data_IF_958656212935
#
_entry.id   IF_958656212935
#
_cell.length_a   1.000
_cell.length_b   1.000
_cell.length_c   1.000
_cell.angle_alpha   90.00
_cell.angle_beta   90.00
_cell.angle_gamma   90.00
#
_symmetry.space_group_name_H-M   'P 1'
#
loop_
_entity.id
_entity.type
_entity.pdbx_description
1 polymer ?
#
# COMPACT_ATOMS: atom_id res chain seq x y z
N UNK A 1 29.21 -33.56 -6.89
CA UNK A 1 30.38 -34.43 -7.38
C UNK A 1 30.31 -35.02 -8.69
N UNK A 2 31.09 -35.35 -9.76
CA UNK A 2 31.27 -35.78 -10.74
C UNK A 2 31.13 -37.09 -10.43
N UNK A 3 30.98 -38.19 -10.86
CA UNK A 3 31.33 -39.64 -10.87
C UNK A 3 30.87 -40.34 -11.87
N UNK A 4 32.76 -40.98 -12.29
CA UNK A 4 33.32 -41.96 -13.18
C UNK A 4 32.96 -42.93 -13.48
N UNK A 5 32.69 -44.18 -13.85
CA UNK A 5 32.63 -45.19 -14.17
C UNK A 5 33.85 -45.70 -14.35
N UNK A 6 34.88 -46.21 -13.05
CA UNK A 6 36.43 -46.89 -13.93
C UNK A 6 36.41 -47.95 -14.78
N UNK A 7 35.29 -48.79 -15.06
CA UNK A 7 35.04 -49.91 -15.98
C UNK A 7 34.72 -49.67 -17.28
N UNK A 8 33.76 -48.43 -17.54
CA UNK A 8 33.16 -48.55 -18.72
C UNK A 8 33.35 -46.71 -19.41
N UNK A 9 34.40 -46.22 -18.79
CA UNK A 9 35.11 -45.30 -19.07
C UNK A 9 34.47 -43.57 -20.31
N UNK A 10 32.99 -43.90 -19.98
CA UNK A 10 32.66 -43.18 -21.43
C UNK A 10 31.78 -42.46 -20.74
N UNK A 11 31.09 -42.18 -19.67
CA UNK A 11 30.33 -41.61 -19.03
C UNK A 11 30.70 -40.91 -17.34
N UNK A 12 30.72 -39.81 -17.46
CA UNK A 12 30.54 -39.02 -16.02
C UNK A 12 29.22 -38.31 -15.79
N UNK A 13 28.78 -39.23 -15.20
CA UNK A 13 27.77 -38.30 -14.26
C UNK A 13 27.58 -37.98 -13.16
N UNK A 14 27.41 -36.68 -13.03
CA UNK A 14 26.87 -35.62 -12.34
C UNK A 14 25.44 -35.30 -12.00
N UNK A 15 25.01 -34.81 -11.18
CA UNK A 15 23.85 -34.87 -10.18
C UNK A 15 23.62 -33.48 -10.59
N UNK A 16 22.73 -33.11 -11.10
CA UNK A 16 21.83 -31.81 -11.62
C UNK A 16 22.32 -30.72 -10.44
N UNK A 17 23.00 -29.56 -10.60
CA UNK A 17 22.98 -28.23 -9.52
C UNK A 17 21.60 -28.26 -8.90
N UNK A 18 21.04 -28.04 -7.72
CA UNK A 18 19.84 -27.50 -6.93
C UNK A 18 19.98 -26.33 -7.82
N UNK A 19 18.27 -26.15 -7.84
CA UNK A 19 18.13 -24.93 -8.74
C UNK A 19 18.19 -23.88 -7.79
N UNK A 20 18.11 -22.62 -8.26
CA UNK A 20 18.52 -21.38 -7.86
C UNK A 20 18.05 -20.01 -8.58
N UNK A 21 17.60 -19.07 -7.61
CA UNK A 21 17.11 -18.20 -8.62
C UNK A 21 17.31 -17.10 -9.10
N UNK A 22 18.85 -17.12 -8.82
CA UNK A 22 20.16 -17.02 -10.14
C UNK A 22 20.29 -17.89 -10.50
N UNK A 23 20.07 -18.47 -11.52
CA UNK A 23 20.60 -19.63 -11.93
C UNK A 23 22.62 -19.05 -12.19
N UNK A 24 23.44 -20.42 -12.06
CA UNK A 24 24.67 -20.09 -12.14
C UNK A 24 25.39 -18.64 -11.65
N UNK A 25 24.22 -18.54 -10.67
CA UNK A 25 24.81 -16.77 -9.85
C UNK A 25 25.59 -17.57 -8.60
N UNK A 26 26.29 -16.40 -7.82
CA UNK A 26 26.55 -16.51 -6.58
C UNK A 26 25.93 -16.19 -5.34
N UNK A 27 24.74 -15.82 -5.54
CA UNK A 27 23.82 -15.49 -4.49
C UNK A 27 22.66 -16.76 -3.87
N UNK A 28 22.49 -17.06 -2.53
CA UNK A 28 21.39 -17.63 -2.11
C UNK A 28 20.02 -16.61 -2.36
N UNK A 29 18.77 -17.67 -2.35
CA UNK A 29 17.79 -16.81 -1.87
C UNK A 29 17.61 -15.62 -0.99
N UNK A 30 18.56 -16.35 0.45
CA UNK A 30 18.12 -15.21 1.67
C UNK A 30 19.49 -14.37 1.14
N UNK A 31 20.53 -14.37 0.50
CA UNK A 31 21.13 -13.08 -0.22
C UNK A 31 20.41 -12.02 -0.85
N UNK A 32 19.58 -12.71 -1.81
CA UNK A 32 18.82 -11.99 -2.78
C UNK A 32 17.60 -11.21 -1.95
N UNK A 33 16.95 -12.05 -0.92
CA UNK A 33 16.00 -10.93 -0.10
C UNK A 33 16.24 -9.83 0.80
N UNK A 34 18.00 -10.41 1.66
CA UNK A 34 18.43 -9.00 2.39
C UNK A 34 18.91 -8.01 1.44
N UNK A 35 19.27 -8.01 -0.04
CA UNK A 35 18.78 -6.57 -1.07
C UNK A 35 17.82 -6.44 -1.21
N UNK A 36 16.53 -6.59 -1.51
CA UNK A 36 15.35 -6.54 -1.20
C UNK A 36 15.14 -6.02 -0.08
N UNK A 37 15.37 -6.60 1.00
CA UNK A 37 15.13 -5.80 2.69
C UNK A 37 15.25 -5.16 2.63
N UNK A 38 17.17 -4.84 2.46
CA UNK A 38 17.40 -3.36 2.93
C UNK A 38 17.41 -2.12 2.19
N UNK A 39 16.67 -3.06 0.47
CA UNK A 39 16.45 -1.19 -0.11
C UNK A 39 14.63 -0.71 0.09
N UNK A 40 14.10 -2.02 0.17
CA UNK A 40 12.58 -1.49 -0.02
C UNK A 40 12.29 -1.50 1.91
N UNK A 41 12.65 -2.36 2.69
CA UNK A 41 12.14 -1.74 4.20
C UNK A 41 13.07 -0.58 5.23
N UNK A 42 14.26 -0.87 4.43
CA UNK A 42 15.26 -0.15 5.15
C UNK A 42 15.56 1.17 4.37
N UNK A 43 15.67 1.34 3.04
CA UNK A 43 15.52 2.61 2.20
C UNK A 43 17.07 2.93 2.21
N UNK A 44 17.88 1.34 1.68
CA UNK A 44 19.03 1.36 1.13
C UNK A 44 19.69 1.83 0.03
N UNK A 45 19.27 2.32 -0.90
CA UNK A 45 19.98 1.99 -2.11
C UNK A 45 20.63 1.22 -2.36
N UNK A 46 20.77 0.97 -3.70
CA UNK A 46 21.87 -0.49 -4.12
C UNK A 46 23.40 -0.15 -4.60
N UNK A 47 23.22 1.17 -4.36
CA UNK A 47 24.68 1.75 -4.92
C UNK A 47 25.64 2.35 -3.51
N UNK A 48 24.82 1.98 -2.40
CA UNK A 48 25.19 2.26 -0.99
C UNK A 48 25.34 0.83 -0.67
N UNK A 49 24.45 -0.09 -0.74
CA UNK A 49 24.58 -1.95 -0.19
C UNK A 49 25.58 -2.37 -1.18
N UNK A 50 26.28 -1.97 -2.59
CA UNK A 50 27.31 -2.04 -2.96
C UNK A 50 28.62 -1.57 -2.41
N UNK A 51 28.26 -0.66 -1.77
CA UNK A 51 29.84 0.48 -0.79
C UNK A 51 30.35 -0.75 0.36
N UNK A 52 28.73 -1.31 0.88
CA UNK A 52 29.03 -2.02 2.35
C UNK A 52 29.34 -3.27 1.94
N UNK A 53 28.96 -4.52 0.67
CA UNK A 53 30.10 -4.95 0.61
C UNK A 53 31.13 -5.15 0.27
N UNK A 54 31.58 -4.46 -0.64
CA UNK A 54 32.99 -3.71 -0.88
C UNK A 54 34.21 -3.52 -0.01
N UNK A 55 33.59 -3.07 1.29
CA UNK A 55 34.15 -3.07 2.71
C UNK A 55 33.93 -3.93 3.34
N UNK A 56 33.60 -5.46 2.80
CA UNK A 56 33.74 -6.81 3.52
C UNK A 56 34.63 -7.71 2.34
N UNK A 57 35.46 -7.09 1.69
CA UNK A 57 35.67 -7.56 0.25
C UNK A 57 35.21 -7.92 -0.88
N UNK A 58 34.00 -8.47 -0.76
CA UNK A 58 32.81 -8.27 -1.87
C UNK A 58 32.66 -7.28 -2.86
N UNK A 59 33.06 -7.29 -4.08
CA UNK A 59 33.08 -6.72 -4.86
C UNK A 59 31.65 -6.69 -6.12
N UNK A 60 30.65 -6.43 -5.62
CA UNK A 60 29.07 -6.22 -6.66
C UNK A 60 28.92 -4.89 -7.67
N UNK A 61 28.82 -5.01 -8.77
CA UNK A 61 28.31 -4.23 -9.69
C UNK A 61 26.88 -3.71 -8.95
N UNK A 62 26.32 -2.20 -9.40
CA UNK A 62 25.23 -2.09 -8.77
C UNK A 62 24.13 -2.37 -9.98
N UNK A 63 24.19 -3.18 -11.60
CA UNK A 63 23.58 -3.82 -12.11
C UNK A 63 23.75 -5.08 -11.34
N UNK A 64 24.67 -6.01 -11.05
CA UNK A 64 24.07 -7.10 -10.57
C UNK A 64 23.12 -6.99 -9.29
N UNK A 65 23.26 -6.27 -9.06
CA UNK A 65 22.02 -6.10 -7.70
C UNK A 65 20.78 -5.68 -7.90
N UNK A 66 20.71 -4.89 -9.46
CA UNK A 66 19.74 -4.36 -10.13
C UNK A 66 19.16 -6.06 -10.80
N UNK A 67 19.95 -6.36 -10.77
CA UNK A 67 19.09 -7.67 -11.76
C UNK A 67 18.60 -8.60 -10.98
N UNK A 68 19.76 -8.81 -9.35
CA UNK A 68 18.78 -9.70 -8.65
C UNK A 68 17.54 -9.63 -7.89
N UNK A 69 17.03 -7.63 -8.47
CA UNK A 69 15.91 -7.08 -8.06
C UNK A 69 15.10 -7.08 -9.24
N UNK A 70 14.98 -7.41 -9.91
CA UNK A 70 14.60 -7.63 -11.42
C UNK A 70 13.99 -9.02 -11.23
N UNK A 71 15.16 -10.20 -10.75
CA UNK A 71 14.64 -11.66 -11.03
C UNK A 71 13.69 -12.03 -10.09
N UNK A 72 13.84 -11.46 -8.63
CA UNK A 72 13.37 -11.57 -7.48
C UNK A 72 11.61 -11.11 -7.85
N UNK A 73 11.86 -10.32 -8.21
CA UNK A 73 10.14 -9.31 -8.37
C UNK A 73 9.81 -10.45 -9.53
N UNK A 74 10.30 -10.57 -10.42
CA UNK A 74 9.74 -11.86 -11.73
C UNK A 74 8.98 -12.62 -10.84
N UNK A 75 9.54 -13.77 -10.54
CA UNK A 75 9.38 -14.88 -9.38
C UNK A 75 8.12 -14.23 -8.18
N UNK A 76 7.96 -13.45 -7.69
CA UNK A 76 7.23 -12.51 -6.73
C UNK A 76 6.00 -12.34 -7.24
N UNK A 77 6.26 -11.68 -8.18
CA UNK A 77 4.69 -11.52 -9.42
C UNK A 77 3.42 -11.94 -9.15
N UNK A 78 3.39 -13.42 -9.21
CA UNK A 78 2.12 -14.41 -9.03
C UNK A 78 1.76 -14.30 -7.11
N UNK A 79 2.61 -14.34 -6.56
CA UNK A 79 2.09 -13.64 -5.22
C UNK A 79 1.28 -12.39 -4.62
N UNK A 80 2.11 -11.04 -5.51
CA UNK A 80 1.74 -10.11 -5.30
C UNK A 80 0.41 -9.76 -5.84
N UNK A 81 0.12 -10.64 -7.47
CA UNK A 81 -1.25 -10.70 -8.23
C UNK A 81 -2.48 -11.44 -6.82
N UNK A 82 -1.54 -12.15 -6.26
CA UNK A 82 -2.81 -13.26 -5.84
C UNK A 82 -3.13 -12.07 -4.19
N UNK A 83 -2.04 -11.71 -3.47
CA UNK A 83 -2.49 -10.63 -2.55
C UNK A 83 -3.47 -9.42 -3.17
N UNK A 84 -3.26 -9.09 -4.37
CA UNK A 84 -3.89 -7.59 -4.59
C UNK A 84 -5.75 -8.39 -4.75
N UNK A 85 -5.26 -9.29 -5.80
CA UNK A 85 -6.77 -10.50 -5.52
C UNK A 85 -7.71 -10.62 -4.64
N UNK A 86 -6.57 -11.38 -3.21
CA UNK A 86 -7.66 -11.19 -1.93
C UNK A 86 -7.95 -9.92 -1.65
N UNK A 87 -6.89 -9.25 -1.79
CA UNK A 87 -7.47 -7.71 -0.83
C UNK A 87 -8.92 -6.92 -2.03
N UNK A 88 -9.41 -7.67 -3.08
CA UNK A 88 -10.05 -6.87 -3.94
C UNK A 88 -11.49 -8.07 -3.71
N UNK A 89 -11.82 -8.87 -3.15
CA UNK A 89 -12.40 -9.80 -2.46
C UNK A 89 -13.06 -8.81 -1.17
N UNK A 90 -12.46 -7.78 -0.56
CA UNK A 90 -13.21 -7.50 0.53
C UNK A 90 -14.02 -6.62 0.23
N UNK A 91 -14.60 -6.07 1.15
CA UNK A 91 -16.32 -5.48 1.04
C UNK A 91 -15.86 -4.26 1.15
N UNK A 92 -14.67 -3.54 1.61
CA UNK A 92 -13.89 -2.52 1.82
C UNK A 92 -12.51 -2.15 1.67
N UNK A 93 -12.36 -1.17 0.42
CA UNK A 93 -10.87 -0.71 0.43
C UNK A 93 -10.40 0.41 0.82
N UNK A 94 -9.35 0.55 1.44
CA UNK A 94 -8.47 2.07 0.85
C UNK A 94 -7.71 1.94 -0.30
N UNK A 95 -7.73 3.45 -0.73
CA UNK A 95 -6.97 3.18 -1.74
C UNK A 95 -6.33 5.34 -1.51
N UNK A 96 -5.36 5.18 -1.97
CA UNK A 96 -4.53 6.26 -2.14
C UNK A 96 -2.90 6.07 -2.97
N UNK A 97 -2.82 7.51 -3.54
CA UNK A 97 -1.45 7.36 -4.55
C UNK A 97 -0.54 8.16 -4.03
N UNK A 98 0.31 7.71 -4.77
CA UNK A 98 1.68 9.00 -4.47
C UNK A 98 3.11 9.07 -5.95
N UNK A 99 3.68 10.06 -5.83
CA UNK A 99 4.53 10.08 -7.21
C UNK A 99 5.93 9.38 -7.15
N UNK A 100 5.81 8.23 -7.83
CA UNK A 100 6.88 7.42 -8.34
C UNK A 100 7.90 8.11 -9.60
N UNK A 101 9.25 8.52 -9.09
CA UNK A 101 9.70 9.08 -10.62
C UNK A 101 10.24 7.88 -10.81
N UNK A 102 10.52 8.03 -11.95
CA UNK A 102 11.08 7.37 -13.11
C UNK A 102 11.89 7.86 -14.45
N UNK A 103 13.28 7.68 -14.61
CA UNK A 103 14.20 7.54 -15.82
C UNK A 103 13.35 7.95 -17.12
N UNK A 104 13.33 8.64 -17.58
CA UNK A 104 12.87 9.51 -19.26
C UNK A 104 13.91 9.44 -20.10
N UNK A 105 14.46 7.66 -20.40
CA UNK A 105 15.90 7.96 -21.43
C UNK A 105 16.02 8.44 -22.61
N UNK A 106 17.13 9.61 -22.64
CA UNK A 106 17.34 10.45 -23.95
C UNK A 106 16.67 11.83 -23.51
N UNK A 107 16.11 11.84 -22.15
CA UNK A 107 15.50 13.54 -21.83
C UNK A 107 16.38 13.80 -20.62
N UNK A 108 17.15 13.56 -20.06
CA UNK A 108 18.45 13.79 -19.16
C UNK A 108 17.68 14.04 -17.69
N UNK A 109 16.06 13.94 -17.82
CA UNK A 109 15.47 14.04 -16.29
C UNK A 109 14.41 12.76 -16.18
N UNK A 110 13.86 13.00 -15.05
CA UNK A 110 12.71 11.91 -14.67
C UNK A 110 11.17 11.88 -15.41
N UNK A 111 10.38 11.33 -16.00
CA UNK A 111 8.84 11.18 -15.70
C UNK A 111 8.17 10.72 -14.47
N UNK A 112 7.23 11.70 -14.24
CA UNK A 112 6.19 11.20 -13.10
C UNK A 112 5.29 10.10 -13.36
N UNK A 113 5.74 9.24 -12.63
CA UNK A 113 4.90 7.96 -12.59
C UNK A 113 3.86 7.79 -11.50
N UNK A 114 3.21 6.84 -10.59
CA UNK A 114 2.60 6.73 -9.51
C UNK A 114 2.34 5.30 -9.07
N UNK A 115 2.58 5.13 -7.93
CA UNK A 115 2.35 3.81 -6.94
C UNK A 115 0.88 4.53 -6.45
N UNK A 116 -0.31 3.42 -6.89
CA UNK A 116 -1.41 3.11 -5.68
C UNK A 116 -1.30 2.43 -4.80
N UNK A 117 -1.98 2.60 -3.51
CA UNK A 117 -1.96 1.71 -2.43
C UNK A 117 -3.22 1.24 -2.57
N UNK A 118 -3.44 -0.04 -2.62
CA UNK A 118 -4.70 -0.63 -2.13
C UNK A 118 -4.81 -1.26 -0.81
N UNK A 119 -5.43 -0.76 -0.06
CA UNK A 119 -5.01 -1.10 1.88
C UNK A 119 -6.20 -1.93 2.24
N UNK A 120 -6.37 -3.07 3.46
CA UNK A 120 -7.10 -3.58 3.99
C UNK A 120 -6.31 -4.03 5.22
N UNK A 121 -7.57 -3.20 6.22
CA UNK A 121 -7.08 -3.43 7.56
C UNK A 121 -8.50 -2.83 8.65
N UNK A 122 -8.87 -4.28 8.91
CA UNK A 122 -10.50 -4.44 9.84
C UNK A 122 -10.38 -4.26 11.44
N UNK A 123 -9.34 -4.58 11.75
CA UNK A 123 -8.69 -4.63 12.82
C UNK A 123 -9.23 -3.77 13.99
N UNK A 124 -9.85 -2.26 13.42
CA UNK A 124 -10.31 -1.45 14.30
C UNK A 124 -11.80 -1.53 14.62
N UNK A 125 -12.16 -1.90 13.53
CA UNK A 125 -13.68 -2.65 13.79
C UNK A 125 -13.78 -4.35 14.48
N UNK A 126 -12.76 -4.62 14.63
CA UNK A 126 -12.87 -6.33 14.61
C UNK A 126 -13.06 -6.81 13.74
N UNK A 127 -12.90 -6.72 12.01
CA UNK A 127 -12.79 -7.77 11.15
C UNK A 127 -12.20 -8.73 11.07
N UNK A 128 -12.63 -10.05 10.71
CA UNK A 128 -11.35 -11.03 10.92
C UNK A 128 -10.14 -11.05 9.85
N UNK A 129 -10.57 -10.60 8.92
CA UNK A 129 -9.75 -10.67 7.83
C UNK A 129 -8.28 -9.88 7.70
N UNK A 130 -6.84 -10.66 7.71
CA UNK A 130 -5.78 -10.27 7.67
C UNK A 130 -5.47 -8.57 7.19
N UNK A 131 -4.99 -7.98 7.69
CA UNK A 131 -4.41 -6.64 7.06
C UNK A 131 -3.31 -6.46 6.14
N UNK A 132 -3.59 -6.00 5.46
CA UNK A 132 -2.35 -5.79 3.89
C UNK A 132 -2.51 -4.72 2.98
N UNK A 133 -1.27 -4.48 2.36
CA UNK A 133 -1.54 -3.65 1.22
C UNK A 133 -0.93 -4.27 -0.12
N UNK A 134 -1.23 -4.00 -1.34
CA UNK A 134 -1.04 -3.99 -2.55
C UNK A 134 -0.70 -2.48 -3.31
N UNK A 135 0.62 -2.39 -3.53
CA UNK A 135 1.01 -1.70 -4.69
C UNK A 135 0.72 -1.66 -6.14
N UNK A 136 0.41 -0.37 -6.81
CA UNK A 136 -0.10 -0.67 -8.36
C UNK A 136 0.88 0.36 -8.49
N UNK A 137 1.89 0.30 -9.35
CA UNK A 137 2.51 1.41 -10.80
C UNK A 137 1.23 1.33 -12.32
N UNK A 138 1.52 2.71 -12.27
CA UNK A 138 1.27 2.87 -13.59
C UNK A 138 2.01 4.48 -13.86
N UNK A 139 2.21 4.55 -15.06
CA UNK A 139 2.68 5.76 -15.95
C UNK A 139 2.77 6.79 -15.80
N UNK A 140 1.18 7.19 -15.43
CA UNK A 140 0.62 8.72 -15.18
C UNK A 140 -0.72 8.68 -14.15
N UNK A 141 -1.54 9.47 -13.54
CA UNK A 141 -2.20 9.17 -12.38
C UNK A 141 -3.39 9.78 -13.57
N UNK A 142 -3.65 9.23 -14.47
CA UNK A 142 -5.15 9.08 -15.29
C UNK A 142 -6.06 7.96 -14.50
N UNK A 143 -7.65 8.43 -14.35
CA UNK A 143 -8.92 7.85 -14.05
C UNK A 143 -8.57 6.42 -14.51
N UNK A 144 -8.43 5.98 -15.68
CA UNK A 144 -8.27 4.86 -16.50
C UNK A 144 -7.47 3.67 -16.04
N UNK A 145 -6.25 4.46 -15.05
CA UNK A 145 -5.54 3.52 -14.13
C UNK A 145 -6.26 2.72 -12.46
N UNK A 146 -6.80 3.06 -11.94
CA UNK A 146 -7.72 2.48 -10.89
C UNK A 146 -8.71 1.56 -11.38
N UNK A 147 -9.20 2.31 -12.48
CA UNK A 147 -10.45 1.45 -13.23
C UNK A 147 -9.87 0.42 -13.46
N UNK A 148 -9.02 -0.16 -13.89
CA UNK A 148 -8.15 -1.39 -14.89
C UNK A 148 -7.58 -2.14 -13.78
N UNK A 149 -6.97 -1.51 -12.31
CA UNK A 149 -6.26 -1.75 -11.42
C UNK A 149 -7.51 -2.66 -10.47
N UNK A 150 -8.87 -2.11 -10.07
CA UNK A 150 -10.17 -2.44 -9.45
C UNK A 150 -11.19 -3.17 -9.97
N UNK A 151 -11.03 -3.44 -11.49
CA UNK A 151 -11.69 -4.11 -12.45
C UNK A 151 -12.22 -5.45 -11.29
N UNK A 152 -13.54 -5.33 -11.48
CA UNK A 152 -14.33 -6.79 -10.90
C UNK A 152 -14.14 -6.53 -9.03
N UNK A 153 -13.72 -5.49 -8.84
CA UNK A 153 -14.10 -5.02 -7.19
C UNK A 153 -15.75 -3.53 -7.19
N UNK A 154 -15.95 -4.76 -6.34
CA UNK A 154 -17.29 -3.95 -5.83
C UNK A 154 -17.29 -3.75 -4.28
N UNK A 155 -17.96 -2.59 -3.53
CA UNK A 155 -18.26 -2.81 -2.37
C UNK A 155 -17.56 -0.65 -2.16
N UNK A 156 -16.86 -0.87 -0.75
CA UNK A 156 -16.61 0.76 -0.36
C UNK A 156 -15.11 0.82 -0.23
N UNK A 157 -14.76 1.94 -1.47
CA UNK A 157 -13.69 2.27 -1.77
C UNK A 157 -13.37 3.68 -0.82
N UNK A 158 -12.75 4.07 0.21
CA UNK A 158 -12.32 4.73 1.30
C UNK A 158 -11.04 5.73 0.81
N UNK A 159 -11.09 7.41 0.46
CA UNK A 159 -10.50 7.93 -0.40
C UNK A 159 -10.14 9.34 0.42
N UNK A 160 -8.97 9.89 -0.59
CA UNK A 160 -8.57 11.53 -0.17
C UNK A 160 -9.40 12.04 -0.86
N UNK A 161 -9.84 11.96 -1.96
CA UNK A 161 -11.13 12.55 -2.73
C UNK A 161 -10.40 13.20 -4.15
N UNK A 162 -9.50 12.50 -4.62
CA UNK A 162 -8.62 12.52 -6.43
C UNK A 162 -9.95 12.38 -6.80
N UNK A 163 -10.37 12.98 -7.92
CA UNK A 163 -11.44 13.18 -8.99
C UNK A 163 -11.19 12.06 -10.01
N UNK A 164 -10.21 11.23 -9.93
CA UNK A 164 -10.14 9.94 -10.59
C UNK A 164 -11.01 8.75 -10.41
N UNK A 165 -11.26 8.80 -9.08
CA UNK A 165 -12.41 7.52 -8.18
C UNK A 165 -13.58 7.76 -8.12
N UNK A 166 -13.77 9.36 -8.41
CA UNK A 166 -15.16 9.67 -9.20
C UNK A 166 -15.88 8.99 -10.52
N UNK A 167 -14.85 8.67 -11.33
CA UNK A 167 -15.08 8.17 -12.76
C UNK A 167 -14.97 6.51 -12.54
N UNK A 168 -14.35 6.41 -11.38
CA UNK A 168 -14.31 4.94 -11.72
C UNK A 168 -15.58 4.40 -10.48
N UNK A 169 -16.11 5.19 -9.72
CA UNK A 169 -17.29 5.01 -9.02
C UNK A 169 -18.76 5.01 -9.95
N UNK A 170 -18.34 6.00 -11.09
CA UNK A 170 -19.56 6.05 -11.79
C UNK A 170 -19.85 5.04 -12.81
N UNK A 171 -18.58 4.28 -12.84
CA UNK A 171 -18.71 2.90 -13.78
C UNK A 171 -18.64 1.60 -13.47
N UNK A 172 -19.03 1.61 -11.85
CA UNK A 172 -18.51 0.57 -11.49
C UNK A 172 -19.66 0.40 -10.60
N UNK A 173 -19.31 -0.93 -9.42
CA UNK A 173 -19.73 -0.84 -8.13
C UNK A 173 -19.57 -0.61 -7.30
N UNK A 174 -18.28 0.68 -7.36
CA UNK A 174 -17.60 0.98 -6.38
C UNK A 174 -18.44 2.58 -5.37
N UNK A 175 -18.67 2.17 -4.08
CA UNK A 175 -19.41 3.45 -3.14
C UNK A 175 -17.65 3.86 -2.73
N UNK A 176 -17.77 5.12 -3.01
CA UNK A 176 -16.62 6.48 -2.08
C UNK A 176 -17.06 6.89 -0.78
N UNK A 177 -16.22 6.33 -0.26
CA UNK A 177 -16.02 6.81 1.56
C UNK A 177 -14.98 7.83 0.92
N UNK A 178 -15.09 9.08 1.75
CA UNK A 178 -14.24 10.54 1.96
C UNK A 178 -14.05 10.59 3.21
N UNK A 179 -12.55 10.79 3.60
CA UNK A 179 -11.83 10.84 4.59
C UNK A 179 -12.08 12.19 5.47
N UNK A 180 -12.05 12.43 6.91
CA UNK A 180 -12.42 13.80 7.10
C UNK A 180 -11.24 14.76 7.43
N UNK A 181 -10.23 13.55 7.51
CA UNK A 181 -8.64 14.39 7.99
C UNK A 181 -8.33 15.44 6.79
N UNK A 182 -8.82 15.06 5.76
CA UNK A 182 -8.58 15.97 4.33
C UNK A 182 -9.15 17.31 4.42
N UNK A 183 -10.84 17.32 5.10
CA UNK A 183 -11.49 18.15 5.17
C UNK A 183 -10.92 19.39 6.46
N UNK A 184 -10.93 18.43 7.83
CA UNK A 184 -10.25 19.39 8.59
C UNK A 184 -8.85 19.61 7.91
N UNK A 185 -7.95 19.02 7.73
CA UNK A 185 -6.43 19.60 7.04
C UNK A 185 -6.94 21.15 6.66
N UNK A 186 -7.48 21.37 5.36
CA UNK A 186 -7.91 22.48 4.89
C UNK A 186 -8.31 23.76 5.97
N UNK A 187 -9.06 23.34 6.91
CA UNK A 187 -9.51 24.45 8.18
C UNK A 187 -9.00 24.46 8.60
N UNK A 188 -7.63 23.95 9.19
CA UNK A 188 -6.74 23.78 9.90
C UNK A 188 -5.61 25.09 9.53
N UNK A 189 -5.24 24.88 8.50
CA UNK A 189 -4.20 25.65 7.20
C UNK A 189 -5.07 27.40 7.33
N UNK A 190 -6.25 27.03 7.27
CA UNK A 190 -7.07 28.53 7.72
C UNK A 190 -6.86 29.18 8.63
N UNK A 191 -7.24 28.40 9.58
CA UNK A 191 -6.50 29.04 11.36
C UNK A 191 -5.54 29.10 11.63
N UNK A 192 -4.60 28.45 11.10
CA UNK A 192 -3.50 28.48 11.59
C UNK A 192 -2.75 30.08 10.95
N UNK A 193 -4.01 30.02 9.66
CA UNK A 193 -2.67 31.34 9.46
C UNK A 193 -3.35 33.04 10.10
N UNK A 194 -4.31 33.02 11.07
CA UNK A 194 -4.83 33.75 11.74
C UNK A 194 -6.57 33.99 12.29
N UNK A 195 -6.95 34.42 12.87
CA UNK A 195 -8.23 34.57 13.37
C UNK A 195 -9.43 34.39 12.01
N UNK A 196 -9.40 32.83 12.04
CA UNK A 196 -10.62 32.27 11.24
C UNK A 196 -12.26 31.88 11.73
N UNK A 197 -12.60 32.54 12.59
CA UNK A 197 -14.21 32.46 13.31
C UNK A 197 -14.84 31.02 12.35
N UNK A 198 -15.05 30.70 11.44
CA UNK A 198 -15.91 29.82 10.38
C UNK A 198 -14.77 28.58 10.47
N UNK A 199 -13.36 29.13 10.13
CA UNK A 199 -12.81 27.70 10.13
C UNK A 199 -12.16 27.22 11.20
N UNK A 200 -12.33 27.84 12.64
CA UNK A 200 -11.97 27.49 14.17
C UNK A 200 -13.50 27.19 14.49
N UNK A 201 -15.04 27.16 14.29
CA UNK A 201 -16.01 26.37 14.75
C UNK A 201 -16.05 25.14 13.77
N UNK A 202 -15.93 25.35 12.73
CA UNK A 202 -16.24 23.86 12.00
C UNK A 202 -15.05 22.82 12.21
N UNK A 203 -13.56 23.05 12.96
CA UNK A 203 -12.79 22.49 13.26
C UNK A 203 -13.02 21.80 14.61
N UNK A 204 -13.83 22.46 15.67
CA UNK A 204 -14.52 22.34 17.05
C UNK A 204 -15.66 21.23 16.50
N UNK A 205 -16.19 21.39 15.32
CA UNK A 205 -17.08 20.33 15.49
C UNK A 205 -16.66 19.03 14.87
N UNK A 206 -15.82 19.23 13.76
CA UNK A 206 -14.92 18.01 13.72
C UNK A 206 -14.38 17.27 14.67
N UNK A 207 -13.75 17.54 15.65
CA UNK A 207 -12.92 17.16 16.94
C UNK A 207 -14.03 16.58 17.71
N UNK A 208 -15.03 16.63 17.51
CA UNK A 208 -16.15 15.99 18.56
C UNK A 208 -16.82 14.80 17.76
N UNK A 209 -16.34 14.74 16.72
CA UNK A 209 -16.28 13.85 15.92
C UNK A 209 -15.29 12.44 16.07
N UNK A 210 -14.42 13.17 16.10
CA UNK A 210 -12.77 12.50 16.10
C UNK A 210 -13.13 11.34 17.92
N UNK A 211 -13.68 12.52 18.73
CA UNK A 211 -13.85 12.14 20.11
C UNK A 211 -14.64 11.17 20.61
N UNK A 212 -15.86 10.51 19.37
CA UNK A 212 -16.83 10.10 19.33
C UNK A 212 -16.05 8.90 18.91
N UNK A 213 -15.06 8.76 17.77
CA UNK A 213 -14.31 7.99 17.10
C UNK A 213 -13.73 7.01 18.13
N UNK A 214 -12.96 8.25 18.91
CA UNK A 214 -12.01 7.30 19.72
C UNK A 214 -12.55 6.26 20.48
N UNK A 215 -13.29 6.66 20.68
CA UNK A 215 -14.56 5.58 22.10
C UNK A 215 -14.93 4.74 21.87
N UNK A 216 -15.47 4.40 20.95
CA UNK A 216 -15.94 3.43 19.80
C UNK A 216 -15.04 3.03 18.82
N UNK A 217 -13.52 2.71 18.99
CA UNK A 217 -12.32 2.01 18.35
C UNK A 217 -12.28 0.89 19.17
N UNK A 218 -12.28 0.08 18.31
CA UNK A 218 -11.80 -1.34 18.63
C UNK A 218 -13.11 -1.90 19.08
N UNK A 219 -14.41 -1.86 18.75
CA UNK A 219 -15.82 -2.29 18.69
C UNK A 219 -16.16 -3.06 17.78
N UNK A 220 -17.22 -3.79 17.19
CA UNK A 220 -17.51 -4.10 16.05
C UNK A 220 -18.56 -3.27 15.28
N UNK A 221 -18.75 -3.27 14.08
CA UNK A 221 -19.10 -2.54 12.82
C UNK A 221 -20.47 -2.19 13.31
N UNK A 222 -21.39 -3.05 13.70
CA UNK A 222 -22.32 -3.01 14.19
C UNK A 222 -22.73 -2.17 15.45
N UNK A 223 -22.12 -1.85 16.77
CA UNK A 223 -21.42 -0.88 17.40
C UNK A 223 -21.40 0.18 17.23
N UNK A 224 -20.30 0.38 16.48
CA UNK A 224 -20.00 1.83 16.34
C UNK A 224 -20.90 2.39 15.20
N UNK A 225 -21.62 1.56 14.21
CA UNK A 225 -22.89 2.10 13.67
C UNK A 225 -23.68 2.87 14.49
N UNK A 226 -24.59 2.05 15.74
CA UNK A 226 -25.02 2.47 16.33
C UNK A 226 -24.67 3.61 17.24
N UNK A 227 -23.50 3.33 17.96
CA UNK A 227 -23.34 4.78 18.74
C UNK A 227 -23.07 6.00 17.60
N UNK A 228 -22.50 6.01 16.16
CA UNK A 228 -22.81 7.23 15.50
C UNK A 228 -24.05 7.28 14.95
N UNK A 229 -25.02 7.00 14.79
CA UNK A 229 -26.63 7.17 14.86
C UNK A 229 -26.91 8.13 15.95
N UNK A 230 -26.58 7.41 17.31
CA UNK A 230 -26.79 7.91 18.22
C UNK A 230 -26.03 9.69 18.56
N UNK A 231 -24.69 9.49 18.40
CA UNK A 231 -23.73 10.67 19.08
C UNK A 231 -23.23 11.50 17.80
N UNK A 232 -23.31 10.92 16.59
CA UNK A 232 -22.63 11.70 15.30
C UNK A 232 -23.51 11.96 14.23
N UNK A 233 -24.51 11.74 14.65
CA UNK A 233 -25.32 11.75 12.75
C UNK A 233 -26.11 13.15 13.44
N UNK A 234 -26.23 13.74 14.58
CA UNK A 234 -26.71 15.07 14.58
C UNK A 234 -25.97 16.37 14.76
N UNK A 235 -24.64 15.78 14.93
CA UNK A 235 -23.55 16.84 14.40
C UNK A 235 -23.11 17.33 13.07
N UNK A 236 -23.05 15.57 12.54
CA UNK A 236 -22.78 15.88 10.95
C UNK A 236 -24.31 16.60 10.31
N UNK A 237 -25.40 16.27 10.78
CA UNK A 237 -27.02 17.16 10.01
C UNK A 237 -26.93 18.85 10.37
N UNK A 238 -26.23 19.15 11.64
CA UNK A 238 -26.19 20.20 11.82
C UNK A 238 -25.08 21.06 11.26
N UNK A 239 -24.05 20.39 10.93
CA UNK A 239 -22.50 20.94 10.18
C UNK A 239 -23.54 21.39 8.68
N UNK A 240 -23.92 20.47 7.89
CA UNK A 240 -23.97 20.99 6.37
C UNK A 240 -24.44 22.10 5.85
N UNK A 241 -25.88 22.57 6.93
CA UNK A 241 -26.59 23.11 6.53
C UNK A 241 -25.91 24.48 7.03
N UNK A 242 -24.76 24.88 7.99
CA UNK A 242 -24.15 25.75 8.57
C UNK A 242 -23.03 25.95 7.56
N UNK A 243 -22.49 25.34 6.74
CA UNK A 243 -21.71 25.20 6.26
C UNK A 243 -22.06 26.04 4.94
N UNK A 244 -23.75 25.26 4.71
CA UNK A 244 -24.05 26.01 3.40
C UNK A 244 -24.35 27.17 3.40
N UNK A 245 -24.93 28.15 4.52
CA UNK A 245 -25.22 29.28 5.44
C UNK A 245 -23.88 30.02 5.47
N UNK A 246 -22.77 29.67 5.81
CA UNK A 246 -22.25 30.22 5.84
C UNK A 246 -21.32 30.73 4.75
N UNK A 247 -21.43 29.59 3.70
CA UNK A 247 -20.92 29.61 1.53
C UNK A 247 -21.64 30.68 1.56
N UNK A 248 -22.79 30.93 1.48
CA UNK A 248 -23.70 32.19 1.07
C UNK A 248 -23.14 33.85 1.90
N UNK A 249 -22.98 33.73 3.09
CA UNK A 249 -21.76 34.87 3.55
C UNK A 249 -21.00 35.51 3.32
N UNK A 250 -20.32 35.07 2.99
CA UNK A 250 -18.93 35.14 2.35
C UNK A 250 -18.56 35.49 0.53
N UNK A 251 -17.58 35.94 0.60
CA UNK A 251 -17.02 36.22 -0.75
C UNK A 251 -16.42 34.46 -1.38
N UNK A 252 -16.94 33.98 -2.72
CA UNK A 252 -16.87 32.97 -3.71
C UNK A 252 -15.26 32.94 -3.72
N UNK A 253 -14.62 33.65 -4.53
CA UNK A 253 -13.09 33.67 -4.30
C UNK A 253 -12.22 33.34 -3.36
N UNK A 254 -12.55 33.27 -2.16
CA UNK A 254 -11.81 33.26 -0.84
C UNK A 254 -11.20 31.66 -1.05
N UNK A 255 -10.46 31.33 0.63
CA UNK A 255 -9.78 29.55 0.20
C UNK A 255 -10.76 29.90 1.58
N UNK A 256 -11.77 29.67 2.16
CA UNK A 256 -12.67 29.45 3.16
C UNK A 256 -13.52 28.90 2.42
N UNK A 257 -13.99 29.71 1.42
CA UNK A 257 -14.69 29.19 0.49
C UNK A 257 -15.09 27.93 -0.92
N UNK A 258 -13.63 28.03 -0.95
CA UNK A 258 -12.79 26.54 -1.54
C UNK A 258 -12.96 25.54 -0.33
N UNK A 259 -12.39 25.71 0.65
CA UNK A 259 -12.63 24.36 1.67
C UNK A 259 -14.26 23.93 2.31
N UNK A 260 -15.05 25.13 2.31
CA UNK A 260 -16.20 24.72 1.94
C UNK A 260 -17.32 24.28 1.17
N UNK A 261 -16.80 24.40 -0.12
CA UNK A 261 -17.47 23.99 -1.23
C UNK A 261 -16.82 22.24 -1.47
N UNK A 262 -15.66 22.08 -1.54
CA UNK A 262 -14.74 21.22 -1.13
C UNK A 262 -15.47 19.76 -0.57
N UNK A 263 -16.01 20.54 1.07
CA UNK A 263 -16.22 19.85 2.13
C UNK A 263 -18.01 19.30 1.07
N UNK A 264 -18.62 20.23 1.10
CA UNK A 264 -19.94 20.06 0.56
C UNK A 264 -20.47 19.31 -0.88
N UNK A 265 -19.16 19.21 -1.63
CA UNK A 265 -19.11 18.44 -2.71
C UNK A 265 -18.89 16.68 -2.43
N UNK A 266 -18.70 16.28 -1.61
CA UNK A 266 -18.17 15.27 -1.07
C UNK A 266 -18.86 14.79 0.29
N UNK A 267 -20.28 15.67 0.88
CA UNK A 267 -20.68 15.25 1.79
C UNK A 267 -21.58 14.05 1.86
N UNK A 268 -22.11 13.55 0.65
CA UNK A 268 -22.55 11.90 1.07
C UNK A 268 -21.35 11.46 0.96
N UNK A 269 -20.37 11.23 0.76
CA UNK A 269 -19.15 10.10 0.63
C UNK A 269 -18.77 10.48 2.14
N UNK A 270 -18.74 11.86 2.75
CA UNK A 270 -18.17 11.73 4.44
C UNK A 270 -19.10 11.36 4.84
N UNK A 271 -20.48 11.75 5.13
CA UNK A 271 -21.40 10.78 5.83
C UNK A 271 -21.54 9.23 5.86
N UNK A 272 -21.08 8.63 4.89
CA UNK A 272 -21.29 7.14 4.53
C UNK A 272 -20.61 6.09 5.74
N UNK A 273 -19.95 7.26 6.70
CA UNK A 273 -19.45 6.36 8.06
C UNK A 273 -20.42 6.24 9.09
N UNK A 274 -21.45 7.29 9.02
CA UNK A 274 -22.97 7.02 9.84
C UNK A 274 -23.52 5.87 10.22
N UNK A 275 -23.60 5.28 8.61
CA UNK A 275 -24.42 4.31 7.99
C UNK A 275 -23.89 2.84 8.30
N UNK A 276 -22.22 3.32 7.95
CA UNK A 276 -21.48 1.94 7.70
C UNK A 276 -20.58 1.49 8.59
N UNK A 277 -20.72 1.04 10.00
CA UNK A 277 -19.65 0.89 10.41
C UNK A 277 -18.20 0.44 10.55
N UNK A 278 -17.96 -0.17 9.41
CA UNK A 278 -17.03 -0.69 8.66
C UNK A 278 -16.05 0.45 8.09
N UNK A 279 -16.66 1.30 7.78
CA UNK A 279 -15.96 2.98 7.07
C UNK A 279 -15.33 3.55 8.46
N UNK A 280 -14.06 3.84 7.98
CA UNK A 280 -13.13 4.70 9.43
C UNK A 280 -13.73 6.32 8.77
N UNK A 281 -13.65 6.96 9.77
CA UNK A 281 -14.02 8.39 9.78
C UNK A 281 -12.63 9.06 8.94
N UNK A 282 -11.23 8.31 8.37
CA UNK A 282 -10.06 9.25 8.37
C UNK A 282 -9.34 7.63 7.43
N UNK A 283 -8.69 8.28 6.28
CA UNK A 283 -7.68 6.81 5.44
C UNK A 283 -6.46 6.85 5.98
N UNK A 284 -6.43 7.12 7.28
CA UNK A 284 -4.54 6.98 7.98
C UNK A 284 -4.13 5.41 7.81
N UNK A 285 -5.38 4.18 7.60
CA UNK A 285 -4.48 3.08 6.86
C UNK A 285 -3.54 3.58 5.90
N UNK A 286 -3.95 3.69 4.92
CA UNK A 286 -3.43 3.71 3.82
C UNK A 286 -2.53 5.39 3.27
N UNK A 287 -2.25 6.24 4.27
CA UNK A 287 -1.25 7.19 4.91
C UNK A 287 -0.26 6.54 5.02
N UNK A 288 -0.10 5.44 6.22
CA UNK A 288 0.74 5.00 6.51
C UNK A 288 1.58 4.11 5.68
N UNK A 289 0.44 3.14 5.17
CA UNK A 289 1.03 2.62 4.07
C UNK A 289 1.79 3.44 2.92
N UNK A 290 1.80 4.62 2.54
CA UNK A 290 2.49 5.09 1.42
C UNK A 290 3.75 5.65 2.39
N UNK A 291 3.77 6.38 3.09
CA UNK A 291 5.09 6.42 3.82
C UNK A 291 6.35 5.80 3.83
N UNK A 292 6.42 4.38 3.83
CA UNK A 292 7.92 3.51 3.40
C UNK A 292 8.09 3.97 1.65
N UNK A 293 7.04 4.44 0.76
CA UNK A 293 7.37 4.27 -0.55
C UNK A 293 8.03 6.11 -0.54
N UNK A 294 7.50 6.79 0.39
CA UNK A 294 7.60 8.53 0.47
C UNK A 294 9.53 8.40 0.65
N UNK A 295 9.61 7.31 1.69
CA UNK A 295 11.11 7.77 2.32
C UNK A 295 12.13 6.95 1.30
N UNK A 296 11.59 6.04 0.74
CA UNK A 296 12.59 5.38 -0.22
C UNK A 296 12.45 6.03 -1.64
N UNK A 297 12.15 6.56 -1.95
CA UNK A 297 11.98 8.08 -2.86
C UNK A 297 12.65 8.93 -2.28
N UNK A 298 12.57 9.57 -1.67
CA UNK A 298 14.20 9.95 -0.71
C UNK A 298 15.20 9.71 -0.81
N UNK A 299 15.59 8.20 -0.62
CA UNK A 299 16.80 7.81 -0.46
C UNK A 299 17.05 7.23 -1.81
N UNK A 300 16.72 6.74 -2.93
CA UNK A 300 16.53 5.89 -4.19
C UNK A 300 16.52 6.77 -5.45
N UNK A 301 16.12 8.08 -4.97
CA UNK A 301 15.84 9.52 -6.37
C UNK A 301 14.69 8.76 -7.27
N UNK A 302 15.00 8.12 -7.96
CA UNK A 302 13.95 7.22 -8.93
C UNK A 302 13.84 6.02 -8.79
N UNK A 303 12.69 5.11 -10.04
CA UNK A 303 12.83 4.01 -10.53
C UNK A 303 13.85 3.98 -12.04
N UNK A 304 14.78 3.19 -12.28
CA UNK A 304 15.61 3.38 -13.77
C UNK A 304 14.22 2.97 -15.09
N UNK A 305 13.56 2.01 -14.47
CA UNK A 305 12.29 2.26 -15.89
C UNK A 305 11.37 2.24 -15.18
N UNK A 306 10.01 1.98 -16.14
CA UNK A 306 8.76 1.70 -15.99
C UNK A 306 8.26 -0.02 -15.13
N UNK A 307 9.22 -0.54 -15.58
CA UNK A 307 9.62 -2.44 -15.09
C UNK A 307 10.34 -2.23 -14.04
N UNK A 308 10.83 -1.50 -13.61
CA UNK A 308 11.77 -1.03 -12.39
C UNK A 308 10.71 -0.16 -11.15
N UNK A 309 9.85 0.35 -11.65
CA UNK A 309 8.82 0.82 -10.85
C UNK A 309 7.43 -0.46 -10.32
N UNK A 310 7.71 -0.95 -11.56
CA UNK A 310 6.17 -2.16 -11.29
C UNK A 310 7.27 -3.48 -9.91
N UNK A 311 8.86 -3.66 -10.68
CA UNK A 311 8.91 -4.40 -9.53
C UNK A 311 9.08 -3.73 -8.06
N UNK A 312 9.28 -2.54 -8.34
CA UNK A 312 9.39 -1.50 -6.66
C UNK A 312 7.69 -2.17 -6.09
N UNK A 313 6.63 -1.71 -6.78
CA UNK A 313 5.31 -2.23 -6.18
C UNK A 313 5.46 -3.66 -5.97
N UNK A 314 5.70 -4.57 -6.75
CA UNK A 314 5.87 -6.19 -6.43
C UNK A 314 6.26 -6.50 -4.70
N UNK A 315 7.95 -5.89 -4.98
CA UNK A 315 8.55 -6.11 -3.69
C UNK A 315 7.60 -5.60 -2.13
N UNK A 316 7.33 -3.92 -2.42
CA UNK A 316 6.97 -3.34 -1.29
C UNK A 316 5.53 -4.00 -1.34
N UNK A 317 5.11 -4.14 -1.63
CA UNK A 317 3.28 -4.54 -1.46
C UNK A 317 3.84 -5.99 -0.24
N UNK A 318 4.63 -7.03 -0.92
CA UNK A 318 4.64 -8.35 0.40
C UNK A 318 5.04 -7.26 1.41
N UNK A 319 6.63 -6.58 1.43
CA UNK A 319 7.67 -6.29 2.92
C UNK A 319 6.23 -5.31 3.34
N UNK A 320 5.66 -4.56 2.67
CA UNK A 320 5.01 -3.80 3.93
C UNK A 320 3.41 -4.61 4.03
N UNK A 321 2.89 -5.23 3.62
CA UNK A 321 2.13 -6.34 4.05
C UNK A 321 2.74 -7.67 5.16
N UNK A 322 4.05 -8.02 5.18
CA UNK A 322 4.84 -8.19 6.47
C UNK A 322 4.34 -7.47 7.28
N UNK A 323 5.01 -6.37 7.62
CA UNK A 323 5.06 -5.70 8.21
C UNK A 323 3.80 -5.21 9.34
N UNK A 324 2.76 -5.54 8.63
CA UNK A 324 0.92 -4.95 8.98
C UNK A 324 0.51 -6.25 9.88
N UNK A 325 1.27 -7.55 9.47
CA UNK A 325 0.68 -8.61 10.06
C UNK A 325 1.78 -8.50 11.20
N UNK A 326 2.85 -8.11 11.47
CA UNK A 326 3.49 -8.23 12.33
C UNK A 326 4.87 -9.72 11.99
N UNK A 327 5.30 -10.02 10.52
CA UNK A 327 5.96 -10.82 10.01
C UNK A 327 7.55 -10.10 9.58
N UNK A 328 8.13 -11.13 10.19
CA UNK A 328 9.98 -10.22 10.03
C UNK A 328 10.19 -10.62 8.43
N UNK A 329 9.97 -9.41 7.27
CA UNK A 329 10.26 -9.44 5.93
C UNK A 329 11.22 -10.47 5.29
N UNK A 330 12.93 -10.66 5.89
CA UNK A 330 13.75 -11.22 5.36
C UNK A 330 13.59 -12.58 5.63
N UNK A 331 13.34 -13.17 6.16
CA UNK A 331 12.68 -14.77 7.22
C UNK A 331 11.38 -14.84 5.66
N UNK A 332 10.75 -14.48 5.33
CA UNK A 332 9.38 -13.80 4.68
C UNK A 332 9.65 -14.57 3.15
N UNK A 333 10.41 -13.48 2.92
CA UNK A 333 10.60 -13.34 1.77
C UNK A 333 12.08 -14.49 1.26
N UNK A 334 13.17 -14.84 1.90
CA UNK A 334 13.67 -15.93 1.86
C UNK A 334 13.00 -17.40 1.47
N UNK A 335 11.96 -17.65 2.47
CA UNK A 335 11.57 -18.65 2.51
C UNK A 335 10.44 -18.85 0.91
N UNK A 336 9.46 -18.03 1.10
CA UNK A 336 8.83 -17.50 -0.54
C UNK A 336 9.91 -18.15 -1.28
N UNK A 337 11.19 -17.50 -1.66
CA UNK A 337 12.03 -17.29 -2.99
C UNK A 337 12.38 -18.88 -2.93
N UNK A 338 12.48 -19.21 -2.13
CA UNK A 338 12.96 -20.84 -1.78
C UNK A 338 12.35 -21.53 -2.78
N UNK A 339 10.82 -21.43 -1.92
CA UNK A 339 9.74 -22.65 -1.89
C UNK A 339 9.22 -22.72 -3.78
N UNK A 340 9.04 -21.03 -4.10
CA UNK A 340 9.33 -20.66 -5.63
C UNK A 340 9.79 -21.83 -6.32
N UNK A 341 11.68 -21.62 -5.96
CA UNK A 341 12.48 -22.09 -6.97
C UNK A 341 12.82 -23.84 -6.23
N UNK A 342 11.86 -24.42 -5.75
CA UNK A 342 11.78 -25.67 -5.44
C UNK A 342 10.75 -26.05 -5.82
N UNK A 343 9.81 -25.21 -6.79
CA UNK A 343 8.75 -25.68 -7.36
C UNK A 343 7.60 -25.49 -6.97
N UNK A 344 7.03 -24.53 -6.06
CA UNK A 344 5.85 -24.44 -4.98
C UNK A 344 4.44 -24.37 -6.49
N UNK A 345 3.88 -24.80 -6.53
CA UNK A 345 2.66 -25.15 -7.18
C UNK A 345 1.84 -24.09 -7.15
N UNK A 346 1.44 -23.39 -8.54
CA UNK A 346 0.37 -22.06 -8.49
C UNK A 346 -0.75 -22.20 -8.16
N UNK A 347 -1.24 -23.69 -7.78
CA UNK A 347 -2.67 -24.01 -7.38
C UNK A 347 -2.82 -24.09 -5.63
N UNK A 348 -1.41 -23.76 -4.85
CA UNK A 348 -1.45 -23.51 -3.97
C UNK A 348 -0.83 -22.17 -3.53
N UNK A 349 -0.75 -21.11 -4.49
CA UNK A 349 -0.19 -19.66 -4.22
C UNK A 349 -0.81 -19.00 -2.67
N UNK A 350 -1.83 -19.52 -2.14
CA UNK A 350 -2.31 -18.72 -1.39
C UNK A 350 -1.67 -19.09 0.23
N UNK A 351 -0.82 -20.11 0.10
CA UNK A 351 0.56 -20.52 1.02
C UNK A 351 1.42 -19.75 1.29
N UNK A 352 1.78 -18.70 0.23
CA UNK A 352 2.89 -17.67 -0.03
C UNK A 352 2.63 -16.21 0.32
N UNK A 353 1.26 -16.22 0.79
CA UNK A 353 0.82 -15.05 1.35
C UNK A 353 1.30 -14.54 2.44
N UNK A 354 2.02 -13.24 2.76
CA UNK A 354 2.46 -12.92 4.03
C UNK A 354 1.95 -13.96 5.64
N UNK A 355 0.43 -13.29 5.44
CA UNK A 355 -0.49 -13.26 6.66
C UNK A 355 -0.56 -14.93 7.07
N UNK A 356 0.00 -15.92 5.98
CA UNK A 356 0.46 -17.69 6.18
C UNK A 356 1.20 -17.91 6.88
N UNK A 357 2.53 -16.83 7.18
CA UNK A 357 3.76 -17.64 7.47
C UNK A 357 3.56 -17.17 8.89
N UNK A 358 2.77 -16.10 9.73
CA UNK A 358 2.59 -16.24 10.71
C UNK A 358 2.36 -17.94 11.67
N UNK A 359 1.28 -17.82 10.79
CA UNK A 359 0.59 -19.22 11.32
C UNK A 359 1.07 -20.60 11.65
N UNK A 360 2.36 -20.52 10.64
CA UNK A 360 3.83 -21.31 10.48
C UNK A 360 4.66 -21.46 11.50
N UNK A 361 4.51 -19.97 12.13
CA UNK A 361 5.98 -20.08 13.07
C UNK A 361 5.21 -19.82 14.31
N UNK A 362 4.06 -19.51 14.86
CA UNK A 362 3.27 -19.99 15.93
C UNK A 362 3.03 -21.54 16.28
N UNK A 363 3.01 -22.69 14.85
CA UNK A 363 2.72 -23.90 14.81
C UNK A 363 3.82 -24.37 15.15
N UNK A 364 4.95 -24.09 15.11
CA UNK A 364 6.63 -24.44 15.36
C UNK A 364 7.10 -24.42 16.45
N UNK A 365 6.69 -23.14 17.26
CA UNK A 365 6.98 -22.84 18.81
C UNK A 365 6.33 -23.49 19.74
N UNK A 366 4.92 -24.29 19.30
CA UNK A 366 3.78 -24.97 20.60
C UNK A 366 4.79 -26.58 19.94
N UNK A 367 5.13 -27.02 19.07
CA UNK A 367 5.81 -28.43 18.44
C UNK A 367 7.34 -28.15 19.23
#
# INVERSE_FOLDING_TARGET
PKYACRACEDVVVQAPAPARLIEGGLPTEVTVAQVLVSKYADHLPLYRQAQIYARQGINLDRSTLADWVGRAAWHLRPVHERLLGKLKSSPKLFADETTAPVLDPGRGKTKTGQLWAYARDDRPWEGSDPPGVAYVYAPDRKAERPIAHLAGFTGILQVDGYGGYRVLADKSGVTLAFCWAHVRRRFYELAAAGPAPIASEALRRIAELYKIEDDIRGRSANERRAMRQDKSRAIVADLEPWLREKLGLISQKTKLAEAIRYTLSRWEGLSRFLDDGRIEIDSNTVERSIRPIALNRKNALFAGSDGGAEHWAVIASLIETCKLNGVEPLGYLADVLTRIVNGHPNSQIDDLLPWVYINKLELKAVA
#
